data_IF_487963367996
#
_entry.id   IF_487963367996
#
_cell.length_a   1.000
_cell.length_b   1.000
_cell.length_c   1.000
_cell.angle_alpha   90.00
_cell.angle_beta   90.00
_cell.angle_gamma   90.00
#
_symmetry.space_group_name_H-M   'P 1'
#
loop_
_entity.id
_entity.type
_entity.pdbx_description
1 polymer ?
#
# COMPACT_ATOMS: atom_id res chain seq x y z
N UNK A 1 10.69 12.73 -4.15
CA UNK A 1 10.66 11.86 -4.83
C UNK A 1 11.47 10.84 -4.17
N UNK A 2 11.21 9.90 -3.36
CA UNK A 2 12.42 9.07 -2.54
C UNK A 2 12.76 8.15 -3.70
N UNK A 3 14.04 7.84 -3.44
CA UNK A 3 14.41 6.72 -4.32
C UNK A 3 14.62 5.97 -5.10
N UNK A 4 15.14 6.76 -6.37
CA UNK A 4 14.91 5.92 -7.91
C UNK A 4 15.51 4.70 -7.54
N UNK A 5 14.73 3.44 -6.57
CA UNK A 5 15.50 2.31 -7.39
C UNK A 5 15.90 2.34 -8.46
N UNK A 6 17.09 1.69 -8.88
CA UNK A 6 17.52 1.63 -10.48
C UNK A 6 16.77 0.67 -11.05
N UNK A 7 15.44 1.41 -11.39
CA UNK A 7 14.45 1.16 -12.34
C UNK A 7 15.15 0.83 -13.62
N UNK A 8 15.23 0.11 -14.54
CA UNK A 8 15.81 0.21 -15.89
C UNK A 8 14.53 1.38 -16.16
N UNK A 9 15.47 2.68 -17.13
CA UNK A 9 14.73 3.71 -17.95
C UNK A 9 13.53 3.58 -18.05
N UNK A 10 13.23 2.45 -18.94
CA UNK A 10 12.34 2.02 -20.12
C UNK A 10 11.02 1.97 -18.85
N UNK A 11 11.71 0.64 -18.07
CA UNK A 11 10.26 0.98 -16.71
C UNK A 11 9.94 2.04 -15.87
N UNK A 12 10.86 2.76 -15.54
CA UNK A 12 10.53 4.22 -14.98
C UNK A 12 9.98 5.17 -15.94
N UNK A 13 9.85 5.08 -16.88
CA UNK A 13 9.35 5.88 -18.24
C UNK A 13 7.95 5.22 -17.98
N UNK A 14 7.47 3.87 -18.24
CA UNK A 14 6.02 3.49 -18.50
C UNK A 14 5.80 3.77 -17.23
N UNK A 15 5.90 3.23 -16.01
CA UNK A 15 5.41 4.18 -14.83
C UNK A 15 4.54 5.10 -14.05
N UNK A 16 5.82 5.96 -14.43
CA UNK A 16 5.78 7.12 -14.11
C UNK A 16 5.48 8.48 -15.12
N UNK A 17 5.27 8.25 -16.05
CA UNK A 17 4.57 9.14 -17.29
C UNK A 17 3.51 8.50 -18.46
N UNK A 18 3.86 7.08 -18.77
CA UNK A 18 2.74 6.70 -19.53
C UNK A 18 1.81 5.85 -18.85
N UNK A 19 1.67 5.21 -18.16
CA UNK A 19 0.39 4.76 -17.25
C UNK A 19 -0.66 6.04 -16.84
N UNK A 20 -0.01 6.99 -16.18
CA UNK A 20 -0.59 8.03 -16.20
C UNK A 20 -1.40 8.89 -17.03
N UNK A 21 -0.58 8.72 -17.96
CA UNK A 21 -1.45 9.45 -19.03
C UNK A 21 -2.66 8.13 -20.05
N UNK A 22 -2.29 6.67 -19.95
CA UNK A 22 -3.13 5.91 -20.27
C UNK A 22 -4.36 5.36 -19.71
N UNK A 23 -4.41 6.15 -18.38
CA UNK A 23 -5.13 5.86 -17.19
C UNK A 23 -6.04 7.24 -17.45
N UNK A 24 -5.41 8.38 -17.60
CA UNK A 24 -6.37 9.61 -17.94
C UNK A 24 -6.65 9.83 -19.31
N UNK A 25 -6.68 9.21 -20.25
CA UNK A 25 -6.71 9.75 -21.45
C UNK A 25 -7.45 8.44 -22.01
N UNK A 26 -7.34 7.24 -21.77
CA UNK A 26 -7.67 5.96 -23.01
C UNK A 26 -8.68 5.17 -22.10
N UNK A 27 -7.86 4.84 -21.05
CA UNK A 27 -8.50 3.70 -20.09
C UNK A 27 -10.02 3.65 -19.83
N UNK A 28 -10.90 5.45 -20.19
CA UNK A 28 -12.20 5.22 -19.87
C UNK A 28 -13.03 4.44 -20.91
N UNK A 29 -12.59 3.92 -22.11
CA UNK A 29 -12.98 3.59 -23.63
C UNK A 29 -11.92 2.62 -23.95
N UNK A 30 -10.67 2.44 -23.52
CA UNK A 30 -9.62 0.87 -24.24
C UNK A 30 -9.04 0.68 -22.53
N UNK A 31 -9.86 0.23 -21.79
CA UNK A 31 -9.51 -0.04 -20.12
C UNK A 31 -10.22 -1.59 -19.94
N UNK A 32 -10.00 -1.86 -18.26
CA UNK A 32 -10.34 -3.07 -17.64
C UNK A 32 -12.08 -3.25 -18.05
N UNK A 33 -12.74 -2.16 -17.82
CA UNK A 33 -14.05 -2.06 -18.16
C UNK A 33 -14.84 -2.54 -19.50
N UNK A 34 -15.28 -3.59 -19.36
CA UNK A 34 -16.26 -4.57 -20.68
C UNK A 34 -17.18 -3.36 -21.09
N UNK A 35 -17.67 -3.06 -20.15
CA UNK A 35 -19.08 -2.08 -20.96
C UNK A 35 -18.80 -1.16 -21.36
N UNK A 36 -17.84 -0.69 -21.32
CA UNK A 36 -16.97 0.67 -22.12
C UNK A 36 -16.34 0.75 -23.34
N UNK A 37 -15.74 -0.92 -23.03
CA UNK A 37 -14.84 -1.00 -24.35
C UNK A 37 -15.38 -0.87 -25.71
N UNK A 38 -14.47 0.24 -26.51
CA UNK A 38 -14.27 0.41 -27.70
C UNK A 38 -13.48 -0.27 -28.58
N UNK A 39 -13.97 -0.72 -29.90
CA UNK A 39 -13.15 -1.39 -30.44
C UNK A 39 -12.94 -2.89 -30.39
N UNK A 40 -13.24 -3.67 -29.18
CA UNK A 40 -12.66 -4.50 -28.37
C UNK A 40 -10.88 -4.46 -27.94
N UNK A 41 -10.76 -3.01 -28.12
CA UNK A 41 -8.97 -3.16 -27.49
C UNK A 41 -8.68 -2.79 -26.27
N UNK A 42 -7.64 -3.18 -25.43
CA UNK A 42 -7.57 -3.39 -24.06
C UNK A 42 -6.15 -2.43 -23.93
N UNK A 43 -5.89 -1.48 -24.11
CA UNK A 43 -4.56 -0.68 -23.60
C UNK A 43 -4.18 -1.83 -22.41
N UNK A 44 -5.16 -1.71 -21.55
CA UNK A 44 -4.03 -2.11 -20.05
C UNK A 44 -3.62 -3.26 -19.77
N UNK A 45 -3.51 -3.74 -21.30
CA UNK A 45 -3.11 -5.04 -21.23
C UNK A 45 -2.12 -5.53 -22.68
N UNK A 46 -1.28 -5.50 -22.24
CA UNK A 46 0.34 -5.42 -23.80
C UNK A 46 -0.24 -6.82 -24.42
N UNK A 47 -0.73 -7.61 -24.37
CA UNK A 47 -1.64 -8.79 -25.32
C UNK A 47 -2.19 -8.30 -26.33
N UNK A 48 -3.38 -7.40 -25.66
CA UNK A 48 -4.34 -6.99 -26.71
C UNK A 48 -3.64 -5.56 -27.21
N UNK A 49 -3.09 -4.62 -26.70
CA UNK A 49 -2.81 -3.62 -27.17
C UNK A 49 -1.69 -3.81 -28.38
N UNK A 50 -0.87 -5.38 -29.08
CA UNK A 50 0.03 -5.43 -29.60
C UNK A 50 -0.36 -6.38 -30.43
N UNK A 51 -2.30 -7.25 -30.42
CA UNK A 51 -2.54 -7.82 -30.84
C UNK A 51 -2.89 -7.20 -32.61
N UNK A 52 -2.94 -8.00 -32.83
CA UNK A 52 -3.91 -7.58 -34.53
C UNK A 52 -5.14 -7.48 -34.10
N UNK A 53 -6.17 -5.80 -34.70
CA UNK A 53 -7.52 -5.82 -34.15
C UNK A 53 -8.25 -5.86 -35.31
N UNK A 54 -9.54 -6.18 -35.23
CA UNK A 54 -10.70 -6.41 -36.75
C UNK A 54 -10.22 -5.46 -37.68
N UNK A 55 -9.92 -4.56 -37.60
CA UNK A 55 -9.53 -3.90 -38.50
C UNK A 55 -8.10 -3.91 -39.35
N UNK A 56 -7.29 -4.80 -38.69
CA UNK A 56 -6.26 -5.07 -39.46
C UNK A 56 -4.80 -4.48 -38.90
N UNK A 57 -5.16 -3.40 -38.13
CA UNK A 57 -4.32 -2.43 -37.54
C UNK A 57 -3.80 -3.21 -35.92
N UNK A 58 -2.87 -2.59 -35.72
CA UNK A 58 -2.34 -2.79 -34.16
C UNK A 58 -1.96 -1.79 -33.24
N UNK A 59 -2.88 -1.30 -31.99
CA UNK A 59 -2.65 -0.07 -31.55
C UNK A 59 -1.30 0.08 -31.18
N UNK A 60 -0.32 -0.63 -30.70
CA UNK A 60 1.07 -0.57 -30.35
C UNK A 60 1.40 -1.77 -31.42
N UNK A 61 2.81 -1.00 -32.01
CA UNK A 61 3.58 -1.89 -32.80
C UNK A 61 5.13 -1.85 -31.95
N UNK A 62 5.41 -2.75 -30.67
CA UNK A 62 6.56 -2.65 -29.82
C UNK A 62 8.28 -2.40 -30.74
N UNK A 63 8.83 -0.99 -30.95
CA UNK A 63 9.67 -0.87 -31.26
C UNK A 63 9.69 0.15 -32.58
N UNK A 64 7.98 0.79 -33.11
CA UNK A 64 7.82 1.36 -34.11
C UNK A 64 6.77 1.59 -34.07
N UNK A 65 6.77 3.47 -33.28
CA UNK A 65 5.20 4.19 -33.07
C UNK A 65 4.92 5.08 -34.50
N UNK A 66 5.99 4.69 -35.08
CA UNK A 66 5.30 5.33 -36.83
C UNK A 66 4.26 4.68 -36.96
N UNK A 67 4.64 2.96 -37.17
CA UNK A 67 3.53 2.29 -37.44
C UNK A 67 2.28 1.48 -36.09
N UNK A 68 2.75 2.38 -35.31
CA UNK A 68 1.66 2.10 -34.41
C UNK A 68 0.46 3.16 -34.43
N UNK A 69 -1.08 2.29 -34.45
CA UNK A 69 -2.01 3.15 -35.23
C UNK A 69 -2.55 4.34 -33.66
N UNK A 70 -1.93 4.02 -32.34
CA UNK A 70 -2.24 4.40 -31.21
C UNK A 70 -2.03 6.06 -31.34
N UNK A 71 -0.63 5.78 -32.00
CA UNK A 71 -0.16 7.45 -32.47
C UNK A 71 -0.80 8.21 -33.25
N UNK A 72 -0.90 6.85 -34.49
CA UNK A 72 -1.82 7.92 -35.52
C UNK A 72 -3.31 8.77 -35.16
N UNK A 73 -3.73 7.93 -34.31
CA UNK A 73 -5.35 8.80 -33.88
C UNK A 73 -4.77 9.50 -33.06
N UNK A 74 -4.02 9.65 -32.32
CA UNK A 74 -3.93 11.11 -31.11
C UNK A 74 -3.04 11.98 -31.87
N UNK A 75 -2.52 11.78 -33.03
CA UNK A 75 -2.11 13.00 -33.87
C UNK A 75 -2.98 13.01 -35.54
N UNK A 76 -3.89 12.77 -35.11
CA UNK A 76 -4.86 12.65 -36.84
C UNK A 76 -5.53 14.43 -36.52
N UNK A 77 -5.77 15.06 -37.83
CA UNK A 77 -6.58 16.21 -37.63
C UNK A 77 -7.79 15.47 -37.92
N UNK A 78 -8.26 14.63 -38.48
CA UNK A 78 -9.53 14.11 -38.46
C UNK A 78 -10.47 13.67 -37.35
N UNK A 79 -11.72 14.47 -37.47
CA UNK A 79 -12.25 14.92 -36.01
C UNK A 79 -13.02 13.35 -36.07
N UNK A 80 -13.17 12.61 -36.70
CA UNK A 80 -13.77 11.48 -37.11
C UNK A 80 -13.13 10.49 -36.80
N UNK A 81 -11.90 10.14 -36.40
CA UNK A 81 -10.40 9.05 -36.05
C UNK A 81 -9.85 9.91 -35.01
N UNK A 82 -9.75 10.63 -34.38
CA UNK A 82 -8.69 11.24 -33.56
C UNK A 82 -9.28 10.61 -31.81
N UNK A 83 -8.63 10.32 -31.18
CA UNK A 83 -8.54 10.14 -29.70
C UNK A 83 -7.91 11.27 -28.94
N UNK A 84 -8.17 11.61 -27.93
CA UNK A 84 -9.86 11.42 -27.42
C UNK A 84 -10.88 12.12 -28.81
N UNK A 85 -11.26 11.33 -28.49
CA UNK A 85 -13.15 11.86 -29.49
C UNK A 85 -13.90 13.54 -28.84
N UNK A 86 -13.99 14.58 -29.38
CA UNK A 86 -14.29 15.32 -29.10
C UNK A 86 -14.87 15.69 -28.33
N UNK A 87 -15.87 14.92 -28.20
CA UNK A 87 -16.88 14.96 -26.91
C UNK A 87 -16.37 13.77 -25.24
N UNK A 88 -15.19 13.53 -25.40
CA UNK A 88 -14.79 12.76 -24.07
C UNK A 88 -13.10 13.79 -23.51
N UNK A 89 -12.01 14.58 -24.37
CA UNK A 89 -11.66 14.94 -24.08
C UNK A 89 -10.61 16.05 -25.18
N UNK A 90 -9.62 16.80 -24.65
CA UNK A 90 -8.79 17.46 -25.14
C UNK A 90 -7.72 16.37 -26.05
N UNK A 91 -7.10 17.15 -27.16
CA UNK A 91 -5.96 16.27 -27.78
C UNK A 91 -5.03 16.25 -26.60
N UNK A 92 -4.16 15.40 -27.14
CA UNK A 92 -2.87 15.26 -26.45
C UNK A 92 -2.08 16.32 -26.72
N UNK A 93 -1.21 16.85 -25.77
CA UNK A 93 -0.19 17.74 -25.81
C UNK A 93 1.49 17.08 -26.62
N UNK A 94 1.98 18.06 -27.40
CA UNK A 94 3.42 17.72 -28.10
C UNK A 94 3.77 16.86 -27.09
N UNK A 95 4.30 17.27 -25.85
CA UNK A 95 5.31 16.25 -24.87
C UNK A 95 4.42 15.03 -24.07
N UNK A 96 2.90 14.82 -24.47
CA UNK A 96 2.22 13.69 -24.10
C UNK A 96 2.68 12.91 -25.08
N UNK A 97 2.48 13.56 -26.06
CA UNK A 97 2.93 12.23 -27.67
C UNK A 97 4.18 11.82 -27.76
N UNK A 98 5.16 12.92 -27.48
CA UNK A 98 6.72 12.34 -27.41
C UNK A 98 7.04 11.54 -25.86
N UNK A 99 5.84 11.34 -24.95
CA UNK A 99 6.09 10.03 -24.08
C UNK A 99 5.47 8.88 -24.27
N UNK A 100 4.55 8.83 -25.19
CA UNK A 100 4.24 7.64 -25.84
C UNK A 100 4.89 7.08 -26.85
N UNK A 101 5.36 8.04 -28.07
CA UNK A 101 6.61 7.24 -28.92
C UNK A 101 7.73 7.03 -28.52
N UNK A 102 8.57 7.74 -27.55
CA UNK A 102 9.58 7.72 -27.17
C UNK A 102 9.23 6.08 -26.22
N UNK A 103 8.44 5.48 -25.51
CA UNK A 103 7.59 4.63 -24.34
C UNK A 103 7.64 3.36 -25.95
N UNK A 104 6.98 3.29 -27.51
CA UNK A 104 6.68 2.36 -28.12
C UNK A 104 8.04 1.86 -28.82
N UNK A 105 9.05 3.13 -29.30
CA UNK A 105 10.20 2.94 -29.35
C UNK A 105 11.39 2.29 -28.44
N UNK A 106 11.06 2.59 -27.18
CA UNK A 106 12.02 1.45 -26.56
C UNK A 106 11.30 0.07 -26.32
N UNK A 107 10.31 0.02 -27.08
CA UNK A 107 9.73 -1.38 -27.15
C UNK A 107 8.35 -1.64 -26.63
N UNK A 108 7.79 -0.59 -25.41
CA UNK A 108 6.50 -0.56 -25.25
C UNK A 108 6.15 -1.44 -24.54
N UNK A 109 6.92 -1.86 -23.82
CA UNK A 109 6.53 -2.72 -22.36
C UNK A 109 6.18 -2.13 -21.13
N UNK A 110 4.85 -3.23 -20.85
CA UNK A 110 4.63 -2.88 -19.75
C UNK A 110 5.04 -2.87 -18.20
N UNK A 111 5.21 -2.40 -16.70
CA UNK A 111 5.36 -2.44 -16.32
C UNK A 111 4.98 -3.08 -15.25
N UNK A 112 4.91 -4.25 -14.47
CA UNK A 112 3.44 -4.59 -13.07
C UNK A 112 4.09 -3.32 -12.33
N UNK A 113 3.16 -3.04 -11.40
CA UNK A 113 2.69 -2.29 -10.28
C UNK A 113 4.01 -2.90 -9.17
N UNK A 114 4.58 -1.58 -8.50
CA UNK A 114 5.75 -1.40 -7.67
C UNK A 114 5.63 -2.67 -6.69
N UNK A 115 4.35 -2.67 -5.81
CA UNK A 115 3.94 -3.76 -5.20
C UNK A 115 4.04 -5.19 -5.35
N UNK A 116 4.07 -5.21 -6.39
CA UNK A 116 3.78 -6.73 -7.09
C UNK A 116 5.40 -7.43 -7.43
N UNK A 117 6.32 -6.16 -7.55
CA UNK A 117 7.56 -6.84 -8.21
C UNK A 117 8.49 -7.13 -6.80
N UNK A 118 8.98 -8.20 -6.81
CA UNK A 118 10.40 -8.53 -5.80
C UNK A 118 11.28 -7.21 -5.09
N UNK A 119 11.48 -6.66 -4.27
CA UNK A 119 12.57 -5.51 -4.18
C UNK A 119 13.43 -6.32 -4.05
N UNK A 120 14.84 -5.27 -5.16
CA UNK A 120 15.96 -5.68 -5.72
C UNK A 120 16.91 -4.96 -4.84
N UNK A 121 18.10 -5.44 -4.38
CA UNK A 121 19.53 -5.09 -3.62
C UNK A 121 19.56 -3.91 -4.37
N UNK A 122 19.54 -2.46 -4.00
CA UNK A 122 19.83 -1.43 -4.53
C UNK A 122 20.99 -0.97 -4.58
N UNK A 123 22.19 -0.40 -5.40
CA UNK A 123 23.38 -0.30 -5.26
C UNK A 123 23.73 1.23 -4.30
N UNK A 124 24.36 1.28 -3.19
CA UNK A 124 24.33 2.29 -2.26
C UNK A 124 25.02 3.34 -2.63
N UNK A 125 24.56 4.84 -2.69
CA UNK A 125 24.91 5.49 -3.63
C UNK A 125 26.34 6.24 -2.84
N UNK A 126 27.04 6.67 -3.71
CA UNK A 126 28.07 7.43 -3.08
C UNK A 126 27.69 9.04 -2.50
N UNK A 127 28.34 9.21 -1.72
CA UNK A 127 28.21 10.27 -0.80
C UNK A 127 29.07 11.11 0.16
N UNK A 128 28.80 12.29 0.26
CA UNK A 128 30.08 13.16 0.62
C UNK A 128 30.52 13.10 2.00
N UNK A 129 29.90 12.38 2.99
CA UNK A 129 31.02 11.91 3.73
C UNK A 129 30.18 9.95 4.49
N UNK A 130 30.63 9.55 4.07
CA UNK A 130 30.24 7.88 4.31
C UNK A 130 31.02 7.72 5.82
N UNK A 131 31.06 8.70 6.61
CA UNK A 131 31.53 8.37 8.42
C UNK A 131 30.74 8.81 8.89
N UNK A 132 29.83 9.36 8.04
CA UNK A 132 28.38 9.83 8.98
C UNK A 132 27.22 8.97 8.96
N UNK A 133 27.54 7.95 7.90
CA UNK A 133 26.26 6.93 7.47
C UNK A 133 26.84 5.62 8.76
N UNK A 134 25.55 5.31 9.48
CA UNK A 134 26.39 4.27 10.31
C UNK A 134 25.53 2.81 9.45
N UNK A 135 24.62 2.93 9.06
CA UNK A 135 24.22 1.87 8.33
C UNK A 135 24.00 2.75 6.66
N UNK A 136 22.97 1.38 5.79
CA UNK A 136 22.46 1.33 4.47
C UNK A 136 21.25 2.70 4.28
N UNK A 137 20.63 2.75 5.33
CA UNK A 137 19.56 3.73 4.74
C UNK A 137 20.03 5.48 5.00
N UNK A 138 20.78 5.50 6.00
CA UNK A 138 21.87 6.84 6.28
C UNK A 138 22.55 7.42 4.30
N UNK A 139 22.87 6.25 3.79
CA UNK A 139 23.84 6.57 2.89
C UNK A 139 22.49 7.61 1.75
N UNK A 140 21.14 6.70 1.67
CA UNK A 140 20.22 7.39 0.92
C UNK A 140 19.63 8.23 1.07
N UNK A 141 19.31 8.42 2.65
CA UNK A 141 19.25 9.84 3.32
C UNK A 141 20.46 10.77 2.98
N UNK A 142 21.54 10.86 3.13
CA UNK A 142 22.60 11.55 3.14
C UNK A 142 22.71 11.83 1.72
N UNK A 143 22.71 10.62 0.59
CA UNK A 143 22.61 11.49 -1.01
C UNK A 143 21.55 12.44 -1.09
N UNK A 144 20.89 11.84 -0.69
CA UNK A 144 19.50 12.93 -1.03
C UNK A 144 19.45 14.40 -0.54
N UNK A 145 20.26 14.87 0.82
CA UNK A 145 21.04 16.09 1.44
C UNK A 145 21.99 16.73 0.77
N UNK A 146 22.97 15.62 0.24
CA UNK A 146 23.90 16.36 -0.93
C UNK A 146 23.36 17.09 -2.02
N UNK A 147 22.73 16.15 -2.52
CA UNK A 147 21.73 16.83 -3.45
C UNK A 147 20.69 18.29 -3.88
N UNK A 148 20.65 18.52 -2.12
CA UNK A 148 19.92 19.33 -2.33
C UNK A 148 20.46 20.19 -1.24
N UNK A 149 22.10 20.19 -1.31
CA UNK A 149 22.89 21.06 -0.37
C UNK A 149 22.68 21.21 1.01
N UNK A 150 21.83 20.53 1.17
CA UNK A 150 22.12 20.64 3.09
C UNK A 150 22.85 19.74 3.98
N UNK A 151 23.10 19.54 4.96
CA UNK A 151 24.33 18.78 5.55
C UNK A 151 22.72 18.45 7.22
N UNK A 152 23.46 16.73 7.38
CA UNK A 152 22.75 16.53 9.00
C UNK A 152 22.73 17.73 10.09
N UNK A 153 21.71 17.51 10.44
CA UNK A 153 21.66 18.08 12.04
C UNK A 153 22.67 17.35 13.14
N UNK A 154 23.27 18.19 14.12
CA UNK A 154 23.57 17.46 15.11
C UNK A 154 22.84 16.15 15.91
N UNK A 155 23.57 15.17 16.92
CA UNK A 155 22.68 14.44 17.23
C UNK A 155 22.20 15.42 18.73
N UNK A 156 21.08 14.91 18.63
CA UNK A 156 19.77 15.35 19.89
C UNK A 156 20.58 15.04 21.32
N UNK A 157 20.44 15.80 22.12
CA UNK A 157 20.94 15.71 23.90
C UNK A 157 20.01 13.98 24.33
N UNK A 158 20.48 13.33 24.85
CA UNK A 158 20.17 11.90 25.20
C UNK A 158 18.95 12.01 26.13
N UNK A 159 18.36 12.99 27.05
CA UNK A 159 17.26 13.21 27.29
C UNK A 159 15.93 13.30 26.24
N UNK A 160 16.19 14.26 25.14
CA UNK A 160 15.25 13.95 23.89
C UNK A 160 15.49 12.86 23.02
N UNK A 161 16.41 12.06 23.34
CA UNK A 161 16.88 10.66 22.32
C UNK A 161 15.58 9.65 22.81
N UNK A 162 15.93 9.52 24.27
CA UNK A 162 14.99 8.45 25.65
C UNK A 162 13.49 9.30 25.20
N UNK A 163 13.21 10.44 25.34
CA UNK A 163 12.19 10.84 24.99
C UNK A 163 10.95 10.60 23.41
N UNK A 164 12.00 10.72 22.53
CA UNK A 164 11.06 9.56 21.34
C UNK A 164 11.04 8.49 21.25
N UNK A 165 11.88 7.61 21.93
CA UNK A 165 11.83 6.10 21.73
C UNK A 165 11.04 5.61 22.37
N UNK A 166 10.84 6.40 23.71
CA UNK A 166 10.01 5.96 24.37
C UNK A 166 8.25 6.36 23.77
N UNK A 167 8.05 7.58 23.41
CA UNK A 167 7.18 7.90 22.58
C UNK A 167 6.71 6.63 21.14
N UNK A 168 7.75 6.58 20.61
CA UNK A 168 7.65 5.71 19.52
C UNK A 168 6.93 4.14 19.85
N UNK A 169 7.60 3.84 21.28
CA UNK A 169 7.77 2.23 21.21
C UNK A 169 6.33 2.31 22.22
N UNK A 170 6.14 3.23 23.40
CA UNK A 170 5.15 2.68 24.11
C UNK A 170 4.05 3.50 24.17
N UNK A 171 3.93 4.69 23.43
CA UNK A 171 3.59 5.73 23.51
C UNK A 171 3.23 6.80 24.47
N UNK A 172 4.21 6.69 25.58
CA UNK A 172 4.42 7.02 27.04
C UNK A 172 6.07 8.17 27.59
N UNK A 173 5.46 9.14 27.38
CA UNK A 173 7.18 9.96 28.09
C UNK A 173 7.51 9.39 29.05
N UNK A 174 8.69 8.96 28.98
CA UNK A 174 9.69 8.62 30.19
C UNK A 174 9.79 9.10 31.42
N UNK A 175 9.61 8.16 32.74
CA UNK A 175 9.46 9.03 34.02
C UNK A 175 10.95 9.96 34.44
N UNK A 176 11.20 11.22 35.10
CA UNK A 176 12.48 11.72 35.72
C UNK A 176 13.26 10.56 35.96
N UNK A 177 13.01 9.73 36.60
CA UNK A 177 14.42 8.81 37.32
C UNK A 177 14.56 7.69 36.39
N UNK A 178 14.22 7.62 35.09
CA UNK A 178 14.45 6.75 33.79
C UNK A 178 15.01 7.50 32.76
N UNK A 179 14.96 8.70 32.76
CA UNK A 179 15.92 10.03 31.61
C UNK A 179 17.01 10.20 32.82
N UNK A 180 16.86 10.28 34.20
CA UNK A 180 18.20 10.42 34.59
C UNK A 180 19.53 9.09 34.75
N UNK A 181 18.43 7.97 34.74
CA UNK A 181 19.46 6.70 34.50
C UNK A 181 20.41 6.90 33.20
N UNK A 182 18.96 7.18 32.14
CA UNK A 182 19.68 7.09 30.77
C UNK A 182 20.88 7.96 30.55
N UNK A 183 20.37 9.22 30.86
CA UNK A 183 21.81 10.07 31.05
C UNK A 183 22.96 9.67 31.50
N UNK A 184 22.78 9.26 33.09
CA UNK A 184 23.77 8.86 33.41
C UNK A 184 24.45 7.69 32.56
N UNK A 185 24.13 7.14 31.87
CA UNK A 185 24.48 5.35 31.28
C UNK A 185 25.78 5.76 30.26
N UNK A 186 27.07 5.40 30.82
CA UNK A 186 28.20 5.47 29.94
C UNK A 186 28.19 4.52 29.18
N UNK A 187 27.36 3.96 29.31
CA UNK A 187 28.01 2.08 28.72
C UNK A 187 27.85 2.49 27.07
N UNK A 188 28.31 1.70 26.15
CA UNK A 188 28.65 2.12 24.55
C UNK A 188 27.17 1.52 24.05
N UNK A 189 25.98 0.51 24.50
CA UNK A 189 24.77 -0.34 24.35
C UNK A 189 24.05 1.02 25.13
N UNK A 190 23.94 1.79 25.98
CA UNK A 190 22.69 2.42 26.40
C UNK A 190 21.40 2.59 25.94
N UNK A 191 21.60 2.82 24.25
CA UNK A 191 20.55 3.06 23.58
C UNK A 191 19.89 1.76 23.71
N UNK A 192 20.23 0.64 22.52
CA UNK A 192 20.10 -0.47 23.08
C UNK A 192 19.31 -1.22 23.52
N UNK A 193 19.91 -1.00 25.41
CA UNK A 193 19.01 -1.73 26.24
C UNK A 193 18.08 -0.63 27.06
N UNK A 194 18.13 0.33 26.19
CA UNK A 194 16.86 1.25 26.86
C UNK A 194 16.00 1.01 25.65
N UNK A 195 16.30 0.77 24.65
CA UNK A 195 14.74 -0.31 23.89
C UNK A 195 14.81 -1.90 23.99
N UNK A 196 15.24 -2.09 24.64
CA UNK A 196 15.04 -3.62 24.77
C UNK A 196 14.11 -3.75 26.33
N UNK A 197 14.63 -2.35 27.17
CA UNK A 197 13.76 -2.23 28.19
C UNK A 197 12.08 -1.78 28.08
N UNK A 198 12.36 -0.96 26.72
CA UNK A 198 10.75 -0.31 26.35
C UNK A 198 10.06 -1.51 25.74
N UNK A 199 10.65 -2.25 24.69
CA UNK A 199 9.92 -3.23 24.25
C UNK A 199 9.43 -4.27 25.14
N UNK A 200 10.24 -4.50 25.84
CA UNK A 200 9.65 -5.57 27.15
C UNK A 200 8.68 -4.99 27.87
N UNK A 201 8.08 -3.74 27.59
CA UNK A 201 7.30 -3.28 28.72
C UNK A 201 5.98 -3.29 28.72
N UNK A 202 5.41 -3.50 29.48
CA UNK A 202 3.67 -3.79 28.90
C UNK A 202 3.04 -2.54 27.86
N UNK A 203 3.47 -1.35 28.21
CA UNK A 203 3.19 -0.60 27.53
C UNK A 203 3.45 -0.55 25.47
N UNK A 204 4.30 -1.32 25.22
CA UNK A 204 4.82 -1.73 23.72
C UNK A 204 3.55 -2.35 23.11
N UNK A 205 3.42 -3.58 23.87
CA UNK A 205 2.01 -4.16 23.28
C UNK A 205 0.19 -3.65 23.52
N UNK A 206 0.44 -2.43 24.60
CA UNK A 206 -0.65 -1.93 24.47
C UNK A 206 -0.90 -0.48 23.30
N UNK A 207 0.59 0.28 23.22
CA UNK A 207 0.70 1.02 22.04
C UNK A 207 0.48 0.75 20.86
N UNK A 208 0.79 -0.84 20.50
CA UNK A 208 0.86 -1.21 19.01
C UNK A 208 -0.29 -2.06 18.95
N UNK A 209 -0.80 -2.48 19.98
CA UNK A 209 -2.34 -3.18 19.45
C UNK A 209 -3.25 -1.97 19.18
N UNK A 210 -3.16 -0.57 19.78
CA UNK A 210 -4.12 0.16 19.51
C UNK A 210 -3.88 -0.05 17.68
N UNK A 211 -2.90 0.20 17.06
CA UNK A 211 -2.94 0.21 15.67
C UNK A 211 -3.68 -1.14 15.58
N UNK A 212 -3.52 -2.01 15.40
CA UNK A 212 -3.63 -3.45 14.50
C UNK A 212 -5.41 -3.30 15.20
N UNK A 213 -5.82 -3.20 16.68
CA UNK A 213 -7.70 -2.99 16.18
C UNK A 213 -8.30 -1.86 15.89
N UNK A 214 -7.54 -0.75 15.16
CA UNK A 214 -8.04 0.10 14.35
C UNK A 214 -8.40 -1.11 12.93
N UNK A 215 -7.31 -1.45 12.55
CA UNK A 215 -7.30 -2.80 11.68
C UNK A 215 -8.56 -3.63 10.88
N UNK A 216 -8.38 -4.21 12.70
CA UNK A 216 -9.60 -5.27 13.18
C UNK A 216 -10.42 -4.82 13.08
N UNK A 217 -11.17 -3.30 13.10
CA UNK A 217 -12.20 -2.73 13.55
C UNK A 217 -12.66 -2.78 14.90
N UNK A 218 -12.00 -3.15 15.62
CA UNK A 218 -12.27 -3.16 17.13
C UNK A 218 -13.16 -1.67 17.75
N UNK A 219 -14.36 -2.39 18.01
CA UNK A 219 -14.80 -1.02 18.77
C UNK A 219 -15.95 -1.60 19.85
N UNK A 220 -15.88 -0.67 21.37
CA UNK A 220 -16.80 -1.39 21.86
C UNK A 220 -18.30 -1.20 22.11
N UNK A 221 -18.77 -1.24 21.19
CA UNK A 221 -20.07 -0.51 20.58
C UNK A 221 -20.17 -1.75 18.86
N UNK A 222 -21.23 -1.87 18.63
CA UNK A 222 -22.31 -2.91 17.25
C UNK A 222 -22.52 -1.77 16.09
N UNK A 223 -21.87 -0.33 16.48
CA UNK A 223 -22.32 -0.26 14.42
C UNK A 223 -23.68 0.30 14.38
N UNK A 224 -23.76 0.85 13.32
CA UNK A 224 -25.15 1.52 12.78
C UNK A 224 -26.07 2.29 13.65
N UNK A 225 -26.97 2.78 13.49
CA UNK A 225 -27.79 3.78 14.38
C UNK A 225 -28.50 3.34 15.50
N UNK A 226 -28.67 1.73 15.73
CA UNK A 226 -28.94 1.64 17.15
C UNK A 226 -28.03 1.37 18.13
N UNK A 227 -26.49 1.36 17.73
CA UNK A 227 -24.68 1.16 18.47
C UNK A 227 -24.93 0.95 19.60
N UNK A 228 -25.57 -0.53 20.31
CA UNK A 228 -25.66 -0.75 21.48
C UNK A 228 -23.98 -1.45 21.71
N UNK A 229 -23.83 -0.91 23.17
CA UNK A 229 -22.58 -1.63 23.50
C UNK A 229 -22.36 -3.10 23.06
N UNK A 230 -21.25 -3.42 23.33
CA UNK A 230 -20.87 -5.16 23.24
C UNK A 230 -19.52 -5.26 23.90
N UNK A 231 -19.91 -6.92 24.49
CA UNK A 231 -18.73 -7.67 25.20
C UNK A 231 -17.62 -8.16 24.11
N UNK A 232 -16.72 -7.56 24.24
CA UNK A 232 -15.35 -8.20 23.39
C UNK A 232 -14.25 -8.02 23.46
N UNK A 233 -13.97 -6.98 24.45
CA UNK A 233 -12.25 -6.95 25.25
C UNK A 233 -11.56 -8.10 25.33
N UNK A 234 -12.03 -9.26 25.56
CA UNK A 234 -10.86 -10.75 25.15
C UNK A 234 -10.40 -10.47 24.04
N UNK A 235 -10.75 -10.14 22.92
CA UNK A 235 -10.06 -9.75 21.74
C UNK A 235 -8.68 -9.21 21.69
N UNK A 236 -9.39 -7.89 22.36
CA UNK A 236 -8.43 -6.71 22.68
C UNK A 236 -7.00 -7.36 23.56
N UNK A 237 -7.55 -7.83 24.48
CA UNK A 237 -6.16 -8.41 25.94
C UNK A 237 -5.64 -9.44 24.41
N UNK A 238 -5.81 -10.24 23.52
CA UNK A 238 -5.41 -10.89 22.99
C UNK A 238 -4.35 -10.40 22.16
N UNK A 239 -4.84 -9.42 21.34
CA UNK A 239 -3.77 -8.69 20.74
C UNK A 239 -2.86 -8.06 21.49
N UNK A 240 -2.99 -7.58 22.68
CA UNK A 240 -2.38 -6.88 23.12
C UNK A 240 -0.96 -8.00 23.85
N UNK A 241 -1.73 -9.00 24.35
CA UNK A 241 -0.74 -10.03 24.63
C UNK A 241 0.19 -10.63 23.89
N UNK A 242 -0.39 -11.03 22.34
CA UNK A 242 0.06 -11.39 21.35
C UNK A 242 1.45 -10.53 21.00
N UNK A 243 1.43 -9.35 20.90
CA UNK A 243 2.15 -8.42 20.39
C UNK A 243 3.36 -8.44 21.91
N UNK A 244 3.41 -8.39 22.63
CA UNK A 244 4.14 -8.45 23.96
C UNK A 244 4.84 -9.94 23.83
N UNK A 245 3.85 -11.05 23.67
CA UNK A 245 5.11 -12.43 23.10
C UNK A 245 5.85 -12.15 21.89
N UNK A 246 5.89 -11.27 21.33
CA UNK A 246 6.37 -11.57 20.34
C UNK A 246 5.91 -12.81 19.27
N UNK A 247 4.40 -12.82 19.50
CA UNK A 247 4.13 -13.89 18.43
C UNK A 247 4.36 -13.81 16.48
N UNK A 248 5.15 -14.71 16.11
CA UNK A 248 5.60 -14.82 15.12
C UNK A 248 4.28 -14.64 13.86
N UNK A 249 4.27 -13.24 13.14
CA UNK A 249 3.42 -12.78 12.39
C UNK A 249 2.43 -13.63 11.30
N UNK A 250 3.25 -14.76 10.92
CA UNK A 250 2.38 -16.35 10.90
C UNK A 250 1.47 -16.56 11.31
N UNK A 251 1.72 -17.22 12.71
CA UNK A 251 0.79 -17.54 13.56
C UNK A 251 -0.19 -16.48 14.24
N UNK A 252 0.34 -14.87 14.19
CA UNK A 252 -0.46 -14.13 14.56
C UNK A 252 -1.87 -14.25 13.15
N UNK A 253 -1.27 -14.37 12.17
CA UNK A 253 -2.41 -14.44 11.02
C UNK A 253 -3.12 -15.81 10.78
N UNK A 254 -2.58 -17.05 10.98
CA UNK A 254 -3.28 -17.66 11.18
C UNK A 254 -4.46 -18.14 12.09
N UNK A 255 -4.25 -17.82 13.44
CA UNK A 255 -4.74 -17.57 14.79
C UNK A 255 -6.60 -16.69 14.58
N UNK A 256 -6.00 -15.82 13.98
CA UNK A 256 -7.26 -14.51 13.57
C UNK A 256 -8.03 -14.99 12.11
N UNK A 257 -7.28 -15.51 11.14
CA UNK A 257 -8.24 -15.80 10.42
C UNK A 257 -8.96 -17.28 9.78
N UNK A 258 -7.82 -18.28 10.83
CA UNK A 258 -8.95 -19.75 10.90
C UNK A 258 -8.44 -20.52 12.27
N UNK A 259 -8.29 -19.85 13.23
CA UNK A 259 -7.52 -20.30 14.64
C UNK A 259 -8.71 -21.13 15.13
N UNK A 260 -10.24 -21.16 14.75
CA UNK A 260 -11.10 -22.02 15.29
C UNK A 260 -11.07 -23.11 14.49
N UNK A 261 -10.59 -23.39 13.17
CA UNK A 261 -10.74 -24.37 12.22
C UNK A 261 -9.35 -25.02 12.64
N UNK A 262 -8.31 -24.71 13.28
CA UNK A 262 -7.32 -25.94 14.00
C UNK A 262 -7.41 -26.81 14.33
N UNK A 263 -7.04 -27.93 14.31
CA UNK A 263 -7.20 -29.35 14.67
C UNK A 263 -7.02 -29.31 16.34
N UNK A 264 -7.81 -29.70 17.45
CA UNK A 264 -7.66 -29.13 18.46
C UNK A 264 -7.27 -28.07 18.99
N UNK A 265 -8.27 -27.16 18.82
CA UNK A 265 -7.78 -25.35 18.87
C UNK A 265 -8.27 -24.82 19.83
N UNK A 266 -6.84 -24.19 20.64
CA UNK A 266 -7.25 -23.69 22.45
C UNK A 266 -7.58 -22.52 22.39
N UNK A 267 -8.59 -22.22 23.51
CA UNK A 267 -9.52 -21.67 23.75
C UNK A 267 -9.00 -19.66 22.91
N UNK A 268 -7.88 -19.59 23.39
CA UNK A 268 -6.80 -18.46 22.50
C UNK A 268 -7.22 -18.63 21.30
N UNK A 269 -7.06 -19.30 20.86
CA UNK A 269 -6.77 -19.77 19.00
C UNK A 269 -8.69 -19.58 18.92
N UNK A 270 -9.61 -19.74 19.33
CA UNK A 270 -10.39 -19.22 18.88
C UNK A 270 -10.92 -18.41 18.98
N UNK A 271 -10.62 -17.91 20.29
CA UNK A 271 -10.68 -16.25 20.44
C UNK A 271 -10.20 -15.30 19.56
N UNK A 272 -9.23 -15.74 18.87
CA UNK A 272 -8.44 -15.14 18.23
C UNK A 272 -9.41 -14.84 16.71
N UNK A 273 -9.98 -15.49 16.10
CA UNK A 273 -10.94 -15.83 15.18
C UNK A 273 -12.37 -14.46 15.37
N UNK A 274 -12.18 -13.80 16.66
CA UNK A 274 -13.16 -12.88 16.93
C UNK A 274 -13.04 -11.71 15.71
N UNK A 275 -11.71 -11.72 15.40
CA UNK A 275 -11.34 -10.71 14.55
C UNK A 275 -12.30 -10.42 13.09
N UNK A 276 -12.98 -11.75 12.76
CA UNK A 276 -14.45 -11.64 12.20
C UNK A 276 -15.37 -11.35 12.53
N UNK A 277 -15.38 -11.27 13.96
CA UNK A 277 -16.84 -10.82 14.85
C UNK A 277 -16.68 -9.40 14.37
N UNK A 278 -15.46 -8.94 14.23
CA UNK A 278 -15.67 -7.27 14.89
C UNK A 278 -16.48 -6.43 13.42
N UNK A 279 -16.69 -7.53 12.77
CA UNK A 279 -18.28 -6.98 11.72
C UNK A 279 -19.11 -5.85 12.67
N UNK A 280 -19.70 -5.06 11.94
CA UNK A 280 -21.08 -4.20 12.69
C UNK A 280 -22.14 -5.22 12.69
N UNK A 281 -23.18 -4.94 13.64
CA UNK A 281 -24.02 -5.90 13.97
C UNK A 281 -25.03 -4.88 13.67
N UNK A 282 -25.81 -5.72 12.95
CA UNK A 282 -27.72 -4.41 12.79
C UNK A 282 -28.58 -5.45 13.52
N UNK A 283 -28.70 -4.89 14.56
CA UNK A 283 -30.15 -5.44 15.28
C UNK A 283 -31.44 -4.88 15.49
N UNK A 284 -31.65 -3.68 14.36
CA UNK A 284 -32.47 -2.75 14.09
C UNK A 284 -33.72 -3.20 13.98
N UNK A 285 -35.03 -3.04 14.23
CA UNK A 285 -36.60 -3.61 13.69
C UNK A 285 -36.55 -3.23 12.34
N UNK A 286 -36.89 -4.37 11.70
CA UNK A 286 -37.33 -4.09 9.80
C UNK A 286 -36.21 -4.41 9.37
N UNK A 287 -34.97 -4.78 9.61
CA UNK A 287 -33.86 -5.31 8.60
C UNK A 287 -34.16 -6.77 8.42
N UNK A 288 -33.69 -7.10 7.13
CA UNK A 288 -33.52 -8.39 6.51
C UNK A 288 -32.23 -9.25 6.86
N UNK A 289 -32.70 -10.47 7.38
CA UNK A 289 -31.52 -11.33 7.81
C UNK A 289 -30.60 -11.64 6.68
N UNK A 290 -31.16 -12.11 5.53
CA UNK A 290 -30.29 -12.29 4.29
C UNK A 290 -29.71 -11.02 3.75
N UNK A 291 -30.48 -9.76 3.89
CA UNK A 291 -29.61 -8.65 3.33
C UNK A 291 -28.20 -8.31 4.31
N UNK A 292 -28.62 -8.45 5.90
CA UNK A 292 -27.40 -8.10 6.78
C UNK A 292 -26.52 -8.92 6.44
N UNK A 293 -26.74 -10.72 6.27
CA UNK A 293 -25.35 -11.38 6.52
C UNK A 293 -24.83 -11.30 5.29
N UNK A 294 -25.46 -10.66 3.58
CA UNK A 294 -24.48 -10.54 2.95
C UNK A 294 -23.48 -9.52 3.15
N UNK A 295 -24.14 -8.31 3.77
CA UNK A 295 -23.69 -7.06 4.36
C UNK A 295 -21.90 -7.23 5.37
N UNK A 296 -22.60 -8.15 5.80
CA UNK A 296 -21.44 -8.83 7.07
C UNK A 296 -20.82 -9.45 6.52
N UNK A 297 -20.84 -10.20 5.35
CA UNK A 297 -19.88 -11.38 4.48
C UNK A 297 -18.94 -10.22 3.67
N UNK A 298 -19.61 -9.17 2.42
CA UNK A 298 -18.87 -8.74 2.28
C UNK A 298 -17.62 -7.44 3.14
N UNK A 299 -18.11 -7.07 4.12
CA UNK A 299 -17.64 -6.27 5.14
C UNK A 299 -16.22 -6.79 5.79
N UNK A 300 -16.31 -8.58 5.82
CA UNK A 300 -15.44 -9.02 6.63
C UNK A 300 -14.75 -9.73 5.26
N UNK A 301 -14.57 -9.98 3.99
CA UNK A 301 -13.83 -10.09 2.81
C UNK A 301 -12.79 -8.74 2.77
N UNK A 302 -14.20 -7.59 2.77
CA UNK A 302 -13.21 -6.31 2.54
C UNK A 302 -11.93 -6.05 3.35
N UNK A 303 -12.31 -6.26 4.84
CA UNK A 303 -11.81 -6.12 5.84
C UNK A 303 -10.17 -7.07 6.02
N UNK A 304 -10.73 -8.12 5.29
CA UNK A 304 -9.36 -9.15 5.65
C UNK A 304 -8.38 -9.06 4.53
N UNK A 305 -9.05 -8.40 2.96
CA UNK A 305 -7.78 -8.38 1.50
C UNK A 305 -7.15 -6.82 2.03
N UNK A 306 -7.81 -5.95 2.65
CA UNK A 306 -7.55 -4.81 3.02
C UNK A 306 -6.46 -5.09 4.10
N UNK A 307 -6.59 -5.53 5.07
CA UNK A 307 -5.16 -5.54 6.11
C UNK A 307 -4.26 -6.71 5.81
N UNK A 308 -4.27 -7.69 4.88
CA UNK A 308 -3.10 -8.84 4.94
C UNK A 308 -2.72 -8.98 3.50
N UNK A 309 -3.67 -7.83 2.63
CA UNK A 309 -2.87 -7.87 1.25
C UNK A 309 -2.87 -6.76 0.58
N UNK A 310 -3.37 -5.40 1.87
CA UNK A 310 -2.74 -4.18 1.45
C UNK A 310 -3.91 -3.54 0.12
N UNK A 311 -4.81 -4.06 0.09
CA UNK A 311 -5.63 -3.71 -1.32
C UNK A 311 -6.65 -3.52 -1.27
N UNK A 312 -7.40 -2.32 -1.84
CA UNK A 312 -8.80 -2.51 -1.78
C UNK A 312 -9.05 -3.90 -2.87
N UNK A 313 -10.81 -4.18 -2.57
CA UNK A 313 -11.55 -4.79 -3.59
C UNK A 313 -12.89 -4.68 -3.33
N UNK A 314 -13.92 -3.30 -2.42
CA UNK A 314 -14.46 -2.91 -2.31
C UNK A 314 -15.27 -2.53 -3.82
N UNK A 315 -14.49 -1.79 -4.60
CA UNK A 315 -15.31 -1.95 -5.93
C UNK A 315 -15.82 -3.13 -6.61
N UNK A 316 -15.28 -4.35 -6.56
CA UNK A 316 -16.04 -5.87 -6.84
C UNK A 316 -17.35 -6.57 -6.17
N UNK A 317 -17.67 -5.25 -5.45
CA UNK A 317 -19.14 -5.49 -4.76
C UNK A 317 -20.16 -5.19 -5.81
N UNK A 318 -20.05 -4.34 -7.01
CA UNK A 318 -20.52 -3.68 -7.92
C UNK A 318 -20.46 -3.72 -9.25
N UNK A 319 -18.88 -3.78 -9.51
CA UNK A 319 -18.46 -4.32 -10.65
C UNK A 319 -17.68 -5.23 -11.09
N UNK A 320 -17.50 -5.36 -12.22
CA UNK A 320 -16.96 -6.95 -12.43
C UNK A 320 -14.97 -6.67 -12.73
N UNK A 321 -14.46 -5.34 -11.99
CA UNK A 321 -13.26 -4.82 -12.13
C UNK A 321 -12.44 -4.44 -10.80
N UNK A 322 -11.15 -4.63 -10.56
CA UNK A 322 -10.24 -4.12 -9.53
C UNK A 322 -10.07 -2.63 -9.95
N UNK A 323 -9.98 -1.66 -9.24
CA UNK A 323 -9.42 -0.64 -9.91
C UNK A 323 -7.84 -0.19 -9.18
N UNK A 324 -7.78 -1.01 -8.35
CA UNK A 324 -6.59 -1.27 -7.50
C UNK A 324 -5.52 -2.41 -8.57
N UNK A 325 -4.28 -2.10 -7.82
CA UNK A 325 -2.90 -0.74 -7.20
C UNK A 325 -2.88 0.03 -8.04
#
# INVERSE_FOLDING_TARGET
>A
MIGASYVAADDALFREKVLPLLTNRCFRCHGPDEETLEAGLHLDRFKSATAELDSGARAIVPGDSDASELIVRVTTDDDDLRMPPIDTGDRLRADEVAILKSWIDSGGKYSAHWSFVSPVASKLPNVSNASWARNAIDRFVLARLDQEGLQPQPQANLSIILRRISLDLTGLPPTPEEVDRFVADNNPDAYERAVDRLLNSKAYGERWARIWLDLARYADSAGYAQDPLRTIWRYRDWVIKSINDNKPFDQFTIEQLAGDMLPNATDDQILATAFHRNTMTNSEGGTDDEEFRNAAIIDRVNTTMQVWMGMTMGCAQCHSHKYDP
#
